data_IF_068719813600
#
_entry.id   IF_068719813600
#
_cell.length_a   1.000
_cell.length_b   1.000
_cell.length_c   1.000
_cell.angle_alpha   90.00
_cell.angle_beta   90.00
_cell.angle_gamma   90.00
#
_symmetry.space_group_name_H-M   'P 1'
#
loop_
_entity.id
_entity.type
_entity.pdbx_description
1 polymer ?
#
# COMPACT_ATOMS: atom_id res chain seq x y z
N UNK A 1 9.23 -0.20 -9.01
CA UNK A 1 10.32 -0.31 -10.20
C UNK A 1 11.35 -1.50 -10.67
N UNK A 2 12.78 -1.30 -9.44
CA UNK A 2 13.35 -2.28 -9.43
C UNK A 2 13.38 -3.64 -9.75
N UNK A 3 12.14 -4.34 -9.80
CA UNK A 3 11.55 -5.85 -9.81
C UNK A 3 11.02 -6.04 -11.34
N UNK A 4 9.77 -5.01 -11.37
CA UNK A 4 9.65 -5.08 -13.08
C UNK A 4 10.55 -4.92 -14.07
N UNK A 5 11.57 -3.85 -13.94
CA UNK A 5 12.55 -3.43 -14.49
C UNK A 5 13.77 -4.78 -15.02
N UNK A 6 13.56 -5.45 -13.99
CA UNK A 6 14.18 -7.03 -14.69
C UNK A 6 13.36 -7.76 -15.91
N UNK A 7 12.13 -7.59 -16.05
CA UNK A 7 11.61 -8.40 -17.09
C UNK A 7 11.17 -7.95 -17.91
N UNK A 8 10.46 -6.60 -17.61
CA UNK A 8 9.89 -5.68 -18.69
C UNK A 8 10.97 -4.70 -19.79
N UNK A 9 11.00 -4.72 -21.03
CA UNK A 9 11.39 -3.57 -21.44
C UNK A 9 11.41 -1.88 -20.64
N UNK A 10 10.21 -1.87 -20.74
CA UNK A 10 10.22 -0.87 -20.19
C UNK A 10 9.29 -0.28 -18.79
N UNK A 11 9.78 0.29 -18.04
CA UNK A 11 8.52 0.45 -16.60
C UNK A 11 7.96 1.96 -16.80
N UNK A 12 6.91 2.16 -16.93
CA UNK A 12 6.31 3.57 -16.76
C UNK A 12 5.70 3.44 -15.67
N UNK A 13 6.46 4.54 -14.72
CA UNK A 13 5.83 4.73 -13.33
C UNK A 13 4.76 6.19 -13.62
N UNK A 14 4.14 6.01 -13.14
CA UNK A 14 2.89 7.33 -13.09
C UNK A 14 3.08 8.19 -12.41
N UNK A 15 3.56 9.80 -12.17
CA UNK A 15 3.32 10.45 -10.92
C UNK A 15 1.93 10.62 -10.19
N UNK A 16 1.94 10.53 -9.11
CA UNK A 16 0.35 10.40 -8.66
C UNK A 16 0.69 11.43 -6.88
N UNK A 17 1.70 12.53 -7.19
CA UNK A 17 1.93 13.17 -5.58
C UNK A 17 1.44 14.33 -6.15
N UNK A 18 -0.04 14.68 -6.29
CA UNK A 18 -0.65 14.99 -6.46
C UNK A 18 -2.19 15.29 -6.14
N UNK A 19 -2.23 16.93 -5.26
CA UNK A 19 -3.78 16.53 -4.75
C UNK A 19 -5.08 16.62 -5.34
N UNK A 20 -4.71 17.07 -7.06
CA UNK A 20 -6.19 16.90 -8.13
C UNK A 20 -6.09 15.19 -8.15
N UNK A 21 -5.62 14.59 -8.30
CA UNK A 21 -5.52 13.00 -8.36
C UNK A 21 -5.64 12.43 -7.01
N UNK A 22 -5.38 13.05 -6.06
CA UNK A 22 -6.18 12.56 -4.81
C UNK A 22 -4.87 11.77 -4.17
N UNK A 23 -4.45 12.08 -4.60
CA UNK A 23 -2.75 11.17 -4.41
C UNK A 23 -2.70 9.30 -4.47
N UNK A 24 -3.90 9.26 -5.83
CA UNK A 24 -3.63 8.07 -5.83
C UNK A 24 -3.46 7.87 -7.84
N UNK A 25 -3.39 6.63 -8.13
CA UNK A 25 -3.84 6.24 -9.57
C UNK A 25 -4.99 6.66 -10.16
N UNK A 26 -5.73 7.79 -11.23
CA UNK A 26 -7.13 7.54 -11.73
C UNK A 26 -6.68 6.75 -13.25
N UNK A 27 -7.84 5.56 -13.03
CA UNK A 27 -8.33 5.82 -14.54
C UNK A 27 -7.67 6.51 -15.86
N UNK A 28 -7.87 7.92 -15.93
CA UNK A 28 -7.46 8.81 -16.98
C UNK A 28 -6.29 8.52 -17.06
N UNK A 29 -4.99 8.93 -15.62
CA UNK A 29 -3.97 8.96 -15.80
C UNK A 29 -3.49 7.21 -16.65
N UNK A 30 -4.16 6.46 -16.67
CA UNK A 30 -3.88 4.75 -17.15
C UNK A 30 -3.74 5.12 -18.50
N UNK A 31 -5.23 5.89 -18.77
CA UNK A 31 -5.65 5.51 -20.48
C UNK A 31 -4.38 6.79 -21.14
N UNK A 32 -3.66 7.89 -20.59
CA UNK A 32 -2.74 8.65 -20.86
C UNK A 32 -1.16 7.91 -20.76
N UNK A 33 -0.96 6.89 -20.26
CA UNK A 33 -0.11 6.30 -20.36
C UNK A 33 0.30 4.60 -20.94
N UNK A 34 -0.93 4.35 -21.25
CA UNK A 34 -0.45 3.21 -21.66
C UNK A 34 -0.49 3.50 -23.21
N UNK A 35 0.51 2.15 -24.26
CA UNK A 35 0.44 2.30 -25.67
C UNK A 35 -0.04 1.02 -26.09
N UNK A 36 0.54 0.61 -27.49
CA UNK A 36 0.68 -0.53 -28.21
C UNK A 36 1.83 -1.69 -27.28
N UNK A 37 2.41 -0.80 -26.45
CA UNK A 37 3.66 -1.97 -26.21
C UNK A 37 3.38 -2.11 -24.44
N UNK A 38 2.18 -1.70 -23.95
CA UNK A 38 1.57 -1.79 -22.23
C UNK A 38 1.13 -3.17 -22.53
N UNK A 39 1.55 -3.99 -21.57
CA UNK A 39 1.37 -5.25 -21.20
C UNK A 39 0.64 -5.93 -20.02
N UNK A 40 1.23 -4.73 -18.92
CA UNK A 40 0.74 -5.00 -17.68
C UNK A 40 0.24 -3.66 -17.04
N UNK A 41 -1.02 -3.48 -16.22
CA UNK A 41 -1.05 -2.48 -15.56
C UNK A 41 -0.72 -3.13 -13.88
N UNK A 42 0.00 -2.54 -12.92
CA UNK A 42 0.02 -2.57 -11.88
C UNK A 42 -0.37 -2.33 -10.78
N UNK A 43 -1.44 -2.29 -10.12
CA UNK A 43 -1.94 -1.30 -9.24
C UNK A 43 -2.48 -2.03 -7.96
N UNK A 44 -2.24 -1.42 -6.78
CA UNK A 44 -1.45 -1.53 -5.32
C UNK A 44 -2.22 -0.95 -4.46
N UNK A 45 -3.92 -1.75 -4.26
CA UNK A 45 -5.43 -1.24 -3.46
C UNK A 45 -4.96 -1.81 -2.30
N UNK A 46 -5.37 -1.59 -1.32
CA UNK A 46 -4.86 -0.12 -1.00
C UNK A 46 -3.54 0.21 -1.21
N UNK A 47 -3.08 2.17 -1.45
CA UNK A 47 -1.78 2.13 -1.91
C UNK A 47 -0.33 2.14 -0.65
N UNK A 48 0.52 1.56 -0.90
CA UNK A 48 1.59 1.75 -0.43
C UNK A 48 2.58 3.05 -0.74
N UNK A 49 2.66 4.52 0.10
CA UNK A 49 2.66 4.24 1.17
C UNK A 49 1.72 5.22 1.77
N UNK A 50 0.91 5.30 1.01
CA UNK A 50 -0.49 6.91 0.88
C UNK A 50 -1.21 6.50 1.50
N UNK A 51 -1.98 5.04 1.46
CA UNK A 51 -2.71 4.40 1.83
C UNK A 51 -4.38 4.68 1.60
N UNK A 52 -4.71 5.25 0.49
CA UNK A 52 -5.60 5.46 -0.54
C UNK A 52 -6.18 4.00 -1.28
N UNK A 53 -7.67 3.25 -0.80
CA UNK A 53 -8.12 2.52 -1.44
C UNK A 53 -8.94 3.09 -2.64
N UNK A 54 -9.54 2.98 -3.47
CA UNK A 54 -10.51 2.85 -5.02
C UNK A 54 -11.76 2.56 -4.80
N UNK A 55 -12.09 3.27 -5.44
CA UNK A 55 -14.25 3.38 -5.18
C UNK A 55 -14.72 2.09 -6.16
N UNK A 56 -15.64 1.49 -6.16
CA UNK A 56 -15.94 0.31 -6.73
C UNK A 56 -16.07 1.05 -8.74
N UNK A 57 -16.13 1.97 -8.97
CA UNK A 57 -16.36 2.86 -10.01
C UNK A 57 -15.37 2.82 -10.92
N UNK A 58 -14.05 3.39 -9.94
CA UNK A 58 -12.49 3.31 -10.55
C UNK A 58 -12.28 1.97 -10.72
N UNK A 59 -12.22 0.88 -10.06
CA UNK A 59 -11.86 -0.60 -10.04
C UNK A 59 -12.90 -0.88 -11.51
N UNK A 60 -13.58 -0.79 -11.76
CA UNK A 60 -14.72 -0.94 -12.66
C UNK A 60 -13.74 -0.58 -14.05
N UNK A 61 -13.61 0.84 -13.85
CA UNK A 61 -12.98 1.62 -15.13
C UNK A 61 -11.11 0.76 -15.58
N UNK A 62 -10.99 0.40 -14.57
CA UNK A 62 -9.37 -0.15 -14.39
C UNK A 62 -9.59 -1.41 -14.83
N UNK A 63 -10.75 -1.99 -14.83
CA UNK A 63 -11.04 -3.18 -15.24
C UNK A 63 -11.32 -3.36 -17.23
N UNK A 64 -12.36 -2.39 -17.31
CA UNK A 64 -12.65 -2.35 -18.81
C UNK A 64 -11.30 -1.60 -19.40
N UNK A 65 -10.64 -0.89 -18.95
CA UNK A 65 -9.01 -0.25 -19.94
C UNK A 65 -8.31 -1.60 -20.39
N UNK A 66 -8.28 -2.40 -19.07
CA UNK A 66 -7.37 -3.40 -19.35
C UNK A 66 -7.74 -4.92 -19.96
N UNK A 67 -9.65 -4.71 -20.52
CA UNK A 67 -9.79 -5.31 -21.30
C UNK A 67 -10.20 -4.85 -22.35
N UNK A 68 -10.44 -3.47 -22.49
CA UNK A 68 -10.08 -3.03 -23.94
C UNK A 68 -9.40 -2.87 -24.45
N UNK A 69 -7.73 -2.63 -23.98
CA UNK A 69 -6.38 -3.13 -24.49
C UNK A 69 -5.65 -4.05 -24.59
N UNK A 70 -6.83 -5.27 -24.55
CA UNK A 70 -6.33 -6.54 -24.03
C UNK A 70 -4.67 -6.71 -23.03
N UNK A 71 -4.63 -6.06 -22.04
CA UNK A 71 -3.98 -5.79 -21.14
C UNK A 71 -4.16 -6.91 -19.74
N UNK A 72 -3.20 -7.26 -18.98
CA UNK A 72 -3.33 -7.85 -17.61
C UNK A 72 -2.79 -6.40 -16.83
N UNK A 73 -3.81 -6.87 -15.41
CA UNK A 73 -4.18 -6.19 -14.50
C UNK A 73 -3.66 -6.91 -13.15
N UNK A 74 -2.26 -6.45 -12.82
CA UNK A 74 -2.09 -7.07 -11.23
C UNK A 74 -2.50 -6.12 -10.23
N UNK A 75 -3.59 -7.04 -9.76
CA UNK A 75 -4.45 -6.46 -8.69
C UNK A 75 -3.73 -6.52 -7.40
N UNK A 76 -2.56 -5.71 -6.74
CA UNK A 76 -2.31 -6.21 -5.24
C UNK A 76 -3.30 -5.46 -4.25
N UNK A 77 -3.82 -6.49 -3.88
CA UNK A 77 -4.91 -6.56 -2.38
C UNK A 77 -4.45 -7.05 -1.08
N UNK A 78 -3.07 -6.40 -1.45
CA UNK A 78 -1.91 -6.81 0.23
C UNK A 78 -2.50 -6.19 1.44
N UNK A 79 -3.34 -4.90 0.92
CA UNK A 79 -4.23 -4.42 2.77
C UNK A 79 -5.07 -3.92 2.56
N UNK A 80 -6.23 -4.92 1.93
CA UNK A 80 -7.76 -5.12 1.66
C UNK A 80 -8.11 -5.29 2.78
N UNK A 81 -7.90 -5.55 3.79
CA UNK A 81 -8.54 -5.90 5.26
C UNK A 81 -8.32 -5.46 6.00
N UNK A 82 -7.72 -4.11 6.06
CA UNK A 82 -7.66 -2.84 6.57
C UNK A 82 -9.18 -1.81 6.32
N UNK A 83 -9.01 -1.80 4.64
CA UNK A 83 -10.01 -0.80 4.00
C UNK A 83 -11.38 -1.05 4.65
N UNK A 84 -12.32 0.26 4.92
CA UNK A 84 -13.50 0.05 5.18
C UNK A 84 -14.56 -0.30 4.00
N UNK A 85 -13.94 -0.23 3.15
CA UNK A 85 -14.62 -0.83 1.42
C UNK A 85 -13.08 -1.09 0.47
N UNK A 86 -13.83 -2.08 0.10
CA UNK A 86 -12.80 -2.77 -0.65
C UNK A 86 -12.85 -3.58 -2.17
N UNK A 87 -13.14 -3.64 -3.62
CA UNK A 87 -13.46 -3.81 -4.57
C UNK A 87 -12.58 -4.66 -5.55
N UNK A 88 -13.17 -5.82 -5.97
CA UNK A 88 -11.81 -6.61 -6.69
C UNK A 88 -12.22 -6.73 -8.07
N UNK A 89 -10.90 -5.86 -9.08
CA UNK A 89 -11.24 -6.15 -10.30
C UNK A 89 -11.84 -7.44 -11.25
N UNK A 90 -11.45 -8.22 -10.21
CA UNK A 90 -11.65 -9.80 -10.64
C UNK A 90 -13.10 -10.16 -11.22
N UNK A 91 -14.00 -9.47 -10.52
CA UNK A 91 -15.37 -9.12 -10.37
C UNK A 91 -15.93 -8.38 -11.76
N UNK A 92 -15.05 -7.42 -12.58
CA UNK A 92 -15.63 -6.97 -13.76
C UNK A 92 -14.42 -7.49 -14.89
N UNK A 93 -13.52 -8.21 -14.67
CA UNK A 93 -12.45 -8.37 -16.08
C UNK A 93 -11.82 -9.72 -15.39
N UNK A 94 -12.04 -10.57 -15.41
CA UNK A 94 -11.66 -11.85 -14.26
C UNK A 94 -10.74 -12.50 -15.29
N UNK A 95 -10.73 -12.72 -16.71
CA UNK A 95 -9.85 -13.10 -17.99
C UNK A 95 -8.38 -12.23 -17.64
N UNK A 96 -8.46 -11.03 -17.49
CA UNK A 96 -7.42 -9.91 -17.73
C UNK A 96 -6.77 -9.43 -16.49
N UNK A 97 -7.37 -10.21 -14.90
CA UNK A 97 -6.99 -9.82 -13.74
C UNK A 97 -6.73 -11.50 -13.10
N UNK A 98 -4.84 -10.51 -12.63
CA UNK A 98 -4.50 -11.53 -11.65
C UNK A 98 -4.28 -10.81 -10.13
N UNK A 99 -4.80 -11.30 -9.17
CA UNK A 99 -5.02 -11.01 -8.00
C UNK A 99 -4.00 -11.28 -7.20
N UNK A 100 -3.62 -10.02 -6.44
CA UNK A 100 -2.35 -10.74 -5.36
C UNK A 100 -2.71 -10.53 -4.15
N UNK A 101 -2.61 -11.41 -2.59
CA UNK A 101 -3.29 -11.31 -2.09
C UNK A 101 -2.11 -11.86 -0.83
N UNK A 102 -1.40 -10.92 0.23
CA UNK A 102 -0.96 -11.31 1.22
C UNK A 102 -0.96 -12.00 2.45
N UNK A 103 -0.54 -12.64 3.31
CA UNK A 103 -0.90 -13.09 4.67
C UNK A 103 0.05 -11.78 5.70
N UNK A 104 0.83 -11.48 5.25
CA UNK A 104 2.22 -11.00 5.37
C UNK A 104 1.72 -9.46 6.41
N UNK A 105 0.99 -8.73 6.31
CA UNK A 105 0.11 -7.82 6.90
C UNK A 105 -1.39 -7.99 8.13
N UNK A 106 -2.45 -8.12 7.55
CA UNK A 106 -3.38 -8.01 8.27
C UNK A 106 -3.30 -9.73 9.61
N UNK A 107 -2.76 -10.65 8.88
CA UNK A 107 -2.81 -11.35 9.54
C UNK A 107 -0.86 -11.86 10.80
N UNK A 108 -0.55 -10.45 10.20
CA UNK A 108 0.84 -10.81 11.22
C UNK A 108 1.64 -12.13 10.74
N UNK A 109 1.61 -12.49 9.39
CA UNK A 109 2.52 -13.77 9.22
C UNK A 109 3.17 -13.36 8.28
N UNK A 110 4.36 -12.03 8.28
CA UNK A 110 5.37 -11.74 7.19
C UNK A 110 6.23 -12.65 6.98
N UNK A 111 6.88 -13.20 8.87
CA UNK A 111 8.10 -13.96 8.41
C UNK A 111 7.64 -15.56 7.76
N UNK A 112 6.39 -15.81 7.71
CA UNK A 112 5.66 -16.86 7.60
C UNK A 112 5.80 -17.62 6.07
N UNK A 113 6.23 -15.92 5.23
CA UNK A 113 6.13 -16.20 3.90
C UNK A 113 5.13 -17.01 2.64
N UNK A 114 3.90 -16.85 3.51
CA UNK A 114 3.27 -17.00 2.14
C UNK A 114 1.73 -15.84 2.10
N UNK A 115 1.73 -16.25 0.96
CA UNK A 115 0.76 -15.44 -0.19
C UNK A 115 0.10 -16.31 -1.27
N UNK A 116 -0.75 -15.73 -1.68
CA UNK A 116 -1.63 -15.83 -3.18
C UNK A 116 -1.83 -14.97 -4.12
N UNK A 117 -1.27 -15.91 -5.87
CA UNK A 117 -2.05 -15.27 -6.93
C UNK A 117 -3.36 -16.12 -6.98
N UNK A 118 -4.37 -15.02 -7.54
CA UNK A 118 -5.46 -15.81 -8.02
C UNK A 118 -5.87 -15.13 -9.36
N UNK A 119 -6.11 -15.80 -10.47
CA UNK A 119 -6.85 -15.71 -11.69
C UNK A 119 -7.51 -16.85 -12.01
N UNK A 120 -7.74 -16.62 -13.46
CA UNK A 120 -8.24 -18.33 -14.17
C UNK A 120 -7.56 -19.08 -14.44
N UNK A 121 -8.14 -20.37 -15.01
CA UNK A 121 -6.78 -21.59 -14.63
C UNK A 121 -6.14 -21.23 -15.97
N UNK A 122 -6.83 -20.79 -17.01
CA UNK A 122 -5.92 -20.61 -18.17
C UNK A 122 -4.36 -19.54 -17.58
N UNK A 123 -5.10 -17.99 -17.21
CA UNK A 123 -4.01 -17.49 -16.78
C UNK A 123 -3.01 -18.27 -15.68
N UNK A 124 -3.46 -18.88 -14.65
CA UNK A 124 -2.60 -19.87 -13.39
C UNK A 124 -1.98 -20.89 -14.39
N UNK A 125 -2.29 -21.63 -15.56
CA UNK A 125 -1.56 -22.50 -15.82
C UNK A 125 -0.25 -22.06 -16.99
N UNK A 126 -0.66 -20.67 -17.47
CA UNK A 126 0.28 -20.05 -18.00
C UNK A 126 1.58 -19.56 -17.22
N UNK A 127 1.10 -18.90 -16.37
CA UNK A 127 1.88 -18.31 -14.88
C UNK A 127 2.45 -19.75 -14.13
N UNK A 128 2.00 -21.00 -13.88
CA UNK A 128 2.78 -22.10 -13.17
C UNK A 128 3.66 -22.84 -14.31
N UNK A 129 3.51 -22.56 -15.96
CA UNK A 129 4.62 -23.25 -16.70
C UNK A 129 5.85 -22.66 -16.52
N UNK A 130 6.27 -21.29 -16.20
CA UNK A 130 7.03 -20.06 -16.23
C UNK A 130 7.55 -20.59 -14.89
N UNK A 131 7.12 -21.08 -13.80
CA UNK A 131 7.67 -21.70 -12.36
C UNK A 131 8.11 -22.68 -12.19
N UNK A 132 9.01 -23.39 -13.22
CA UNK A 132 9.10 -25.01 -13.20
C UNK A 132 9.78 -25.05 -11.81
N UNK A 133 10.87 -24.15 -11.48
CA UNK A 133 11.61 -24.35 -10.38
C UNK A 133 11.26 -23.91 -8.88
N UNK A 134 10.19 -23.47 -8.93
CA UNK A 134 9.33 -23.03 -7.74
C UNK A 134 8.80 -24.67 -6.91
N UNK A 135 9.46 -25.03 -5.69
CA UNK A 135 9.09 -26.08 -5.16
C UNK A 135 8.07 -25.24 -4.33
N UNK A 136 7.12 -24.54 -3.81
CA UNK A 136 6.20 -24.22 -3.60
C UNK A 136 6.54 -23.82 -2.01
N UNK A 137 5.21 -22.94 -1.84
CA UNK A 137 5.28 -22.52 -0.62
C UNK A 137 5.26 -23.83 0.50
N UNK A 138 6.01 -23.56 1.94
CA UNK A 138 5.65 -24.52 2.68
C UNK A 138 4.51 -24.96 3.55
N UNK A 139 4.48 -26.57 3.63
CA UNK A 139 3.22 -26.89 3.94
C UNK A 139 2.68 -26.29 5.42
N UNK A 140 3.97 -25.76 6.06
CA UNK A 140 3.33 -25.44 7.81
C UNK A 140 2.48 -23.97 7.38
N UNK A 141 2.99 -23.34 6.61
CA UNK A 141 2.58 -22.14 5.87
C UNK A 141 1.02 -21.70 5.96
N UNK A 142 1.02 -23.00 5.06
CA UNK A 142 0.14 -22.74 3.96
C UNK A 142 -1.45 -23.45 5.09
N UNK A 143 -1.30 -24.56 6.14
CA UNK A 143 -1.93 -24.80 7.32
C UNK A 143 -1.91 -23.31 8.09
N UNK A 144 -1.49 -22.27 8.74
CA UNK A 144 -1.37 -21.87 9.24
C UNK A 144 -2.22 -20.61 8.69
N UNK A 145 -1.60 -20.13 7.18
CA UNK A 145 -2.44 -19.47 6.65
C UNK A 145 -4.51 -19.93 6.46
N UNK A 146 -4.53 -20.90 6.33
CA UNK A 146 -5.77 -21.75 6.76
C UNK A 146 -6.41 -21.74 7.65
N UNK A 147 -6.04 -21.86 8.83
CA UNK A 147 -6.36 -21.16 10.07
C UNK A 147 -6.51 -20.01 10.37
N UNK A 148 -5.90 -18.72 9.79
CA UNK A 148 -5.54 -17.41 9.85
C UNK A 148 -6.94 -17.24 9.23
N UNK A 149 -7.06 -17.24 7.97
CA UNK A 149 -8.63 -17.40 7.01
C UNK A 149 -9.97 -17.80 8.07
N UNK A 150 -9.70 -19.08 8.89
CA UNK A 150 -10.91 -19.22 9.50
C UNK A 150 -11.17 -18.71 10.49
N UNK A 151 -10.26 -17.62 11.45
CA UNK A 151 -10.03 -17.28 12.62
C UNK A 151 -10.34 -15.98 12.15
N UNK A 152 -10.64 -15.47 11.02
CA UNK A 152 -10.31 -14.06 10.89
C UNK A 152 -11.80 -12.96 11.31
N UNK A 153 -13.16 -13.02 10.81
CA UNK A 153 -14.15 -13.32 11.61
C UNK A 153 -14.27 -12.83 13.25
N UNK A 154 -13.70 -13.82 13.91
CA UNK A 154 -13.14 -13.24 15.41
C UNK A 154 -12.99 -12.11 15.67
N UNK A 155 -11.71 -11.94 15.29
CA UNK A 155 -11.00 -10.53 15.20
C UNK A 155 -10.86 -8.89 14.49
N UNK A 156 -11.10 -9.42 13.52
CA UNK A 156 -10.91 -8.58 12.27
C UNK A 156 -11.09 -6.98 12.52
N UNK A 157 -12.61 -7.35 13.63
CA UNK A 157 -13.20 -5.74 13.85
C UNK A 157 -12.25 -5.50 14.77
N UNK A 158 -11.87 -5.85 15.64
CA UNK A 158 -10.75 -5.37 17.09
C UNK A 158 -9.53 -4.84 16.24
N UNK A 159 -9.52 -5.29 14.91
CA UNK A 159 -8.06 -4.59 14.28
C UNK A 159 -8.11 -3.53 13.84
N UNK A 160 -9.31 -3.56 13.07
CA UNK A 160 -10.50 -2.26 11.85
C UNK A 160 -10.52 -1.19 13.30
N UNK A 161 -11.24 -1.65 13.95
CA UNK A 161 -10.89 -0.71 15.53
C UNK A 161 -9.64 0.38 15.93
N UNK A 162 -8.95 -0.76 16.28
CA UNK A 162 -7.76 -0.43 17.01
C UNK A 162 -6.82 0.42 16.09
N UNK A 163 -6.57 -0.06 14.66
CA UNK A 163 -5.67 0.78 13.61
C UNK A 163 -7.08 2.09 13.18
N UNK A 164 -7.77 2.61 12.97
CA UNK A 164 -8.69 3.43 13.01
C UNK A 164 -8.71 4.46 13.74
N UNK A 165 -8.78 4.14 15.21
CA UNK A 165 -8.48 5.06 16.27
C UNK A 165 -7.06 5.22 16.56
N UNK A 166 -5.97 4.10 16.34
CA UNK A 166 -4.24 5.28 15.64
C UNK A 166 -4.55 6.12 14.93
N UNK A 167 -4.65 6.04 13.72
CA UNK A 167 -4.90 7.06 12.84
C UNK A 167 -5.29 8.38 12.83
N UNK A 168 -6.47 8.25 13.75
CA UNK A 168 -7.10 9.54 14.42
C UNK A 168 -6.04 10.27 15.78
N UNK A 169 -5.16 9.49 16.83
CA UNK A 169 -4.08 9.73 17.66
C UNK A 169 -2.76 10.65 16.68
N UNK A 170 -2.70 10.26 15.47
CA UNK A 170 -1.61 9.95 14.41
C UNK A 170 -2.19 12.08 13.70
N UNK A 171 -3.37 11.49 13.41
CA UNK A 171 -4.22 12.61 12.66
C UNK A 171 -4.35 14.32 13.94
N UNK A 172 -4.11 14.10 14.81
CA UNK A 172 -4.27 15.19 16.05
C UNK A 172 -2.93 15.53 16.24
N UNK A 173 -1.90 14.67 16.29
CA UNK A 173 -0.46 15.24 16.66
C UNK A 173 -0.08 16.11 15.05
N UNK A 174 -0.28 15.44 14.07
CA UNK A 174 0.08 16.01 12.55
C UNK A 174 -0.38 17.50 12.65
N UNK A 175 -2.07 17.82 12.61
CA UNK A 175 -2.93 18.76 12.83
C UNK A 175 -2.46 20.30 13.73
N UNK A 176 -1.37 19.64 14.83
CA UNK A 176 -0.66 21.08 16.02
C UNK A 176 0.63 21.69 15.13
N UNK A 177 1.07 20.48 13.71
CA UNK A 177 2.06 21.10 13.24
C UNK A 177 2.00 21.95 11.91
N UNK A 178 2.27 23.06 12.37
CA UNK A 178 1.62 23.87 11.27
C UNK A 178 3.24 23.52 9.85
N UNK A 179 2.71 23.16 8.82
CA UNK A 179 3.64 22.85 7.39
C UNK A 179 3.57 21.52 7.30
N UNK A 180 3.01 20.63 8.16
CA UNK A 180 2.84 19.35 7.74
C UNK A 180 1.48 18.82 7.34
N UNK A 181 1.22 17.94 6.94
CA UNK A 181 -0.11 16.99 6.79
C UNK A 181 -0.02 15.86 5.95
N UNK A 182 -1.08 14.83 6.12
CA UNK A 182 -1.51 13.48 5.65
C UNK A 182 -2.24 13.92 4.12
N UNK A 183 -0.62 12.38 3.33
CA UNK A 183 -1.91 13.23 1.86
C UNK A 183 -2.97 12.56 1.85
N UNK A 184 -3.38 11.32 2.50
CA UNK A 184 -4.48 11.58 2.72
C UNK A 184 -5.26 10.61 4.12
N UNK A 185 -6.32 11.10 3.95
CA UNK A 185 -7.17 10.80 5.28
C UNK A 185 -8.69 10.51 5.32
N UNK A 186 -9.66 9.42 5.74
CA UNK A 186 -8.54 8.29 6.60
C UNK A 186 -7.85 7.18 5.67
N UNK A 187 -6.60 6.81 6.20
CA UNK A 187 -6.30 6.05 5.48
C UNK A 187 -7.11 4.51 5.29
N UNK A 188 -6.52 3.34 3.98
CA UNK A 188 -7.89 2.37 4.16
C UNK A 188 -6.43 1.05 4.23
N UNK A 189 -5.19 1.45 4.20
CA UNK A 189 -4.20 0.90 4.67
C UNK A 189 -3.99 0.59 6.16
N UNK A 190 -2.92 0.02 6.43
CA UNK A 190 -2.10 0.17 7.91
C UNK A 190 -0.88 1.34 8.28
N UNK A 191 -1.14 1.61 7.29
CA UNK A 191 0.19 3.15 7.04
C UNK A 191 -0.57 4.51 6.81
N UNK A 192 0.29 5.65 6.50
CA UNK A 192 0.28 6.81 6.21
C UNK A 192 1.26 7.34 5.68
N UNK A 193 1.21 8.51 4.62
CA UNK A 193 2.62 9.43 4.59
C UNK A 193 1.56 10.72 5.11
N UNK A 194 3.09 11.00 5.66
CA UNK A 194 3.00 12.79 6.21
C UNK A 194 3.73 13.56 5.77
N UNK A 195 3.60 14.75 4.71
CA UNK A 195 4.22 15.78 4.25
C UNK A 195 4.99 16.67 4.94
N UNK A 196 6.06 16.68 5.04
CA UNK A 196 7.00 17.86 5.82
C UNK A 196 7.83 18.70 4.84
N UNK A 197 7.41 18.80 3.91
CA UNK A 197 8.00 20.17 3.06
C UNK A 197 7.32 21.70 3.29
N UNK A 198 6.23 21.53 3.63
CA UNK A 198 5.77 22.94 4.35
C UNK A 198 6.39 23.14 5.30
N UNK A 199 6.75 22.44 6.42
CA UNK A 199 7.72 22.74 7.45
C UNK A 199 9.44 22.76 7.32
N UNK A 200 9.16 22.34 5.84
CA UNK A 200 11.26 22.46 5.60
C UNK A 200 11.74 21.56 6.11
N UNK A 201 11.21 20.36 6.68
CA UNK A 201 11.98 19.47 7.41
C UNK A 201 12.13 18.39 6.50
N UNK A 202 13.54 17.96 6.69
CA UNK A 202 14.06 16.53 5.46
C UNK A 202 13.50 14.98 6.40
N UNK A 203 12.81 14.62 5.48
CA UNK A 203 12.42 13.39 6.33
C UNK A 203 13.46 12.42 6.70
N UNK A 204 14.44 12.57 6.21
CA UNK A 204 15.66 11.21 7.03
C UNK A 204 16.03 11.75 8.20
N UNK A 205 16.18 13.39 7.96
CA UNK A 205 16.33 13.73 9.34
C UNK A 205 15.00 13.61 10.84
N UNK A 206 14.03 13.75 9.98
CA UNK A 206 13.13 13.25 10.80
C UNK A 206 13.08 11.74 11.25
N UNK A 207 13.60 10.64 10.56
CA UNK A 207 12.99 9.57 10.86
C UNK A 207 14.50 9.31 11.85
N UNK A 208 15.54 9.55 11.59
CA UNK A 208 16.81 9.68 12.55
C UNK A 208 16.59 10.16 13.99
N UNK A 209 16.06 11.18 14.06
CA UNK A 209 15.77 12.29 15.18
C UNK A 209 14.57 11.41 15.83
N UNK A 210 13.33 10.65 15.57
CA UNK A 210 12.66 9.84 15.77
C UNK A 210 13.25 8.29 16.29
N UNK A 211 14.29 7.73 15.58
CA UNK A 211 14.58 6.64 16.22
C UNK A 211 16.16 6.86 17.36
N UNK A 212 16.31 7.81 17.46
CA UNK A 212 16.89 7.96 19.11
C UNK A 212 16.17 8.14 20.12
N UNK A 213 15.13 8.09 19.73
CA UNK A 213 14.16 8.40 20.75
C UNK A 213 13.24 6.98 20.90
N UNK A 214 13.42 5.74 20.24
CA UNK A 214 13.44 4.31 19.93
C UNK A 214 11.79 4.56 18.96
N UNK A 215 11.53 5.29 18.02
CA UNK A 215 10.38 6.03 17.44
C UNK A 215 11.04 5.17 15.81
N UNK A 216 10.54 4.16 15.22
CA UNK A 216 11.22 3.66 14.13
C UNK A 216 9.72 4.18 13.11
N UNK A 217 10.73 5.27 11.99
CA UNK A 217 9.66 5.34 10.91
C UNK A 217 10.27 5.19 9.71
N UNK A 218 9.63 5.36 8.20
CA UNK A 218 10.56 5.27 7.17
C UNK A 218 10.42 6.31 6.44
N UNK A 219 11.30 7.44 5.84
CA UNK A 219 11.68 8.11 5.19
C UNK A 219 11.13 7.81 3.54
N UNK A 220 10.57 8.93 2.86
CA UNK A 220 10.12 8.23 1.41
C UNK A 220 10.70 7.84 0.71
N UNK A 221 11.68 8.39 0.57
CA UNK A 221 12.73 7.46 -0.65
C UNK A 221 13.14 5.94 -0.44
N UNK A 222 12.81 5.11 0.45
CA UNK A 222 12.46 4.32 0.24
C UNK A 222 11.01 3.54 -0.73
N UNK A 223 10.35 4.35 -0.74
CA UNK A 223 9.34 4.01 -1.78
C UNK A 223 8.91 5.04 -3.10
N UNK A 224 9.74 6.00 -2.71
CA UNK A 224 9.71 6.73 -3.84
C UNK A 224 11.19 7.49 -3.99
N UNK A 225 11.56 7.73 -5.26
CA UNK A 225 13.14 8.40 -5.35
C UNK A 225 12.69 10.12 -6.00
N UNK A 226 11.37 9.70 -7.00
CA UNK A 226 11.13 10.84 -6.96
C UNK A 226 10.55 12.07 -5.54
N UNK A 227 9.88 11.63 -4.96
CA UNK A 227 9.28 12.46 -4.04
C UNK A 227 9.42 12.14 -2.76
N UNK A 228 10.60 11.00 -2.61
CA UNK A 228 10.75 10.51 -0.76
C UNK A 228 11.29 11.20 0.03
N UNK A 229 11.62 12.96 -0.83
CA UNK A 229 12.29 13.65 0.23
C UNK A 229 11.36 14.70 0.79
N UNK A 230 9.79 14.54 0.59
CA UNK A 230 9.02 15.10 1.05
C UNK A 230 7.79 14.26 2.55
N UNK A 231 7.91 13.30 2.32
CA UNK A 231 7.05 12.81 3.26
C UNK A 231 8.08 11.37 4.21
N UNK A 232 7.28 11.69 5.08
CA UNK A 232 7.80 10.04 6.07
C UNK A 232 6.31 9.06 5.75
N UNK A 233 6.91 7.81 6.12
CA UNK A 233 5.91 6.82 5.84
C UNK A 233 5.54 6.17 7.93
N UNK A 234 4.33 6.36 7.99
CA UNK A 234 4.26 5.44 9.55
C UNK A 234 3.44 4.71 9.54
N UNK A 235 3.76 3.55 10.07
CA UNK A 235 2.91 2.71 10.03
C UNK A 235 2.10 2.62 11.94
N UNK A 236 0.81 2.52 11.75
CA UNK A 236 0.11 2.05 12.63
C UNK A 236 -0.82 1.10 13.29
N UNK A 237 -0.56 -0.18 12.67
CA UNK A 237 -0.77 -1.56 13.39
C UNK A 237 -0.08 -1.75 14.31
N UNK A 238 0.15 -1.14 15.31
CA UNK A 238 0.87 -1.11 16.71
C UNK A 238 -0.11 -1.07 17.48
N UNK A 239 0.67 -1.37 19.06
CA UNK A 239 -0.43 -0.93 20.27
C UNK A 239 -0.68 0.63 20.51
N UNK A 240 -2.23 0.87 20.92
CA UNK A 240 -2.08 2.54 20.46
C UNK A 240 -1.60 3.03 22.14
N UNK A 241 -0.57 2.58 23.02
CA UNK A 241 0.25 3.14 23.53
C UNK A 241 1.24 3.41 22.70
N UNK A 242 2.03 2.99 21.66
CA UNK A 242 3.04 3.24 20.90
C UNK A 242 2.96 4.24 19.79
N UNK A 243 1.70 4.61 19.45
CA UNK A 243 0.95 5.67 18.54
C UNK A 243 1.19 6.68 19.41
N UNK A 244 0.77 6.81 20.52
CA UNK A 244 0.80 8.08 21.23
C UNK A 244 2.16 8.09 21.70
N UNK A 245 3.11 7.76 22.16
CA UNK A 245 4.52 7.75 21.73
C UNK A 245 5.16 8.45 20.43
N UNK A 246 4.41 7.93 19.54
CA UNK A 246 4.89 8.57 18.36
C UNK A 246 4.34 9.89 18.15
N UNK A 247 3.27 10.45 18.33
CA UNK A 247 2.54 11.32 18.73
C UNK A 247 3.04 12.62 19.14
N UNK A 248 3.54 12.39 20.59
CA UNK A 248 4.27 13.22 21.04
C UNK A 248 5.79 13.32 20.41
N UNK A 249 6.27 12.45 20.14
CA UNK A 249 7.54 12.77 19.91
C UNK A 249 7.79 13.03 18.31
N UNK A 250 6.40 13.07 17.31
CA UNK A 250 6.56 13.59 16.37
C UNK A 250 6.68 15.23 16.31
N UNK A 251 5.50 15.64 17.25
CA UNK A 251 5.25 17.37 17.82
C UNK A 251 6.70 17.91 18.17
N UNK A 252 7.60 17.04 19.11
CA UNK A 252 8.52 17.63 19.84
C UNK A 252 9.65 18.03 18.92
N UNK A 253 9.08 16.47 17.74
CA UNK A 253 10.73 16.57 16.41
C UNK A 253 10.59 18.07 15.65
N UNK A 254 9.38 18.27 15.64
CA UNK A 254 8.92 19.52 14.30
C UNK A 254 9.19 20.31 15.22
N UNK A 255 8.78 20.93 16.32
CA UNK A 255 9.45 21.92 17.25
C UNK A 255 11.06 22.00 17.14
N UNK A 256 11.68 21.18 17.11
CA UNK A 256 12.77 21.13 17.10
C UNK A 256 13.79 21.22 15.83
N UNK A 257 13.08 20.59 15.10
CA UNK A 257 13.97 20.72 13.71
C UNK A 257 13.58 21.58 12.66
N UNK A 258 12.81 22.30 12.78
CA UNK A 258 11.81 23.40 12.32
C UNK A 258 12.74 24.47 12.57
N UNK A 259 13.57 25.20 11.84
CA UNK A 259 14.30 26.10 11.72
C UNK A 259 14.24 26.97 10.64
#
# INVERSE_FOLDING_TARGET
DNFASRFAKEVKSVPIYNEECGYKLTPDLVRENIDENTGLIILIDPLNPIGGAYTEEEIKEFAEIAKENDLFLLHDITYRDFAQNHYLAANYAPDNTITVYSFSKIFGMAGVRVGALISTNEVMNSIRQVLIDDLGTNVVAQYGAIAALKSKPEWIDYVKDTTFNNQKIIKEAVDKCDGCFILRYPSDGNMMAIDLSGAGINPKVMSKYLLERNVFTREGEYTSKRFGDRYLRVSYSVPPEDVKVFAREFVDAVEVLRK
#
